data_IF_318946656577
#
_entry.id   IF_318946656577
#
_cell.length_a   1.000
_cell.length_b   1.000
_cell.length_c   1.000
_cell.angle_alpha   90.00
_cell.angle_beta   90.00
_cell.angle_gamma   90.00
#
_symmetry.space_group_name_H-M   'P 1'
#
loop_
_entity.id
_entity.type
_entity.pdbx_description
1 polymer ?
#
# COMPACT_ATOMS: atom_id res chain seq x y z
N UNK A 1 3.55 15.34 19.67
CA UNK A 1 3.24 14.15 19.49
C UNK A 1 4.54 14.04 18.07
N UNK A 2 4.40 15.15 16.73
CA UNK A 2 5.48 15.49 15.98
C UNK A 2 6.72 15.27 16.41
N UNK A 3 7.45 15.74 17.20
CA UNK A 3 8.56 15.25 17.73
C UNK A 3 9.09 14.09 18.32
N UNK A 4 8.30 12.60 18.53
CA UNK A 4 8.08 11.48 18.80
C UNK A 4 7.85 10.60 17.82
N UNK A 5 6.87 10.95 16.56
CA UNK A 5 7.44 10.57 15.11
C UNK A 5 8.87 10.00 14.80
N UNK A 6 9.22 11.30 14.69
CA UNK A 6 10.37 11.55 13.89
C UNK A 6 11.82 11.03 15.01
N UNK A 7 11.68 11.13 16.31
CA UNK A 7 12.62 10.36 17.30
C UNK A 7 12.94 9.20 17.26
N UNK A 8 11.18 8.69 17.00
CA UNK A 8 11.10 7.01 16.80
C UNK A 8 11.44 6.81 15.26
N UNK A 9 11.46 7.15 14.33
CA UNK A 9 12.08 6.69 12.81
C UNK A 9 13.70 7.08 13.08
N UNK A 10 14.04 8.67 13.48
CA UNK A 10 15.61 8.40 13.50
C UNK A 10 15.96 7.23 14.43
N UNK A 11 15.41 6.69 15.49
CA UNK A 11 15.69 5.45 16.32
C UNK A 11 15.72 4.63 15.74
N UNK A 12 14.91 4.30 15.01
CA UNK A 12 14.87 2.96 14.27
C UNK A 12 16.00 2.99 13.01
N UNK A 13 16.20 4.01 12.26
CA UNK A 13 17.49 4.32 11.17
C UNK A 13 18.57 3.95 12.01
N UNK A 14 18.77 4.49 13.31
CA UNK A 14 19.90 4.50 13.89
C UNK A 14 20.08 3.24 14.72
N UNK A 15 19.27 2.10 15.05
CA UNK A 15 19.24 1.11 16.23
C UNK A 15 19.93 0.39 15.38
N UNK A 16 21.05 -0.42 16.64
CA UNK A 16 22.00 -1.51 15.88
C UNK A 16 21.25 -2.69 15.72
N UNK A 17 20.30 -2.94 15.57
CA UNK A 17 19.24 -4.50 15.28
C UNK A 17 19.83 -5.13 14.17
N UNK A 18 20.48 -3.92 13.07
CA UNK A 18 21.40 -5.05 12.08
C UNK A 18 22.33 -4.20 12.02
N UNK A 19 23.55 -5.32 12.06
CA UNK A 19 25.14 -4.33 11.75
C UNK A 19 24.85 -4.00 10.57
N UNK A 20 24.63 -2.65 10.08
CA UNK A 20 25.40 -2.32 8.58
C UNK A 20 26.36 -1.60 8.79
N UNK A 21 27.60 -2.06 8.92
CA UNK A 21 28.63 -1.08 8.90
C UNK A 21 29.04 0.30 7.82
N UNK A 22 27.67 0.43 7.00
CA UNK A 22 27.67 1.48 6.15
C UNK A 22 26.78 2.32 6.00
N UNK A 23 25.48 2.72 6.77
CA UNK A 23 24.56 2.72 6.86
C UNK A 23 24.63 4.12 6.58
N UNK A 24 24.63 5.31 5.69
CA UNK A 24 24.72 6.65 5.98
C UNK A 24 23.20 7.27 5.90
N UNK A 25 22.81 7.28 7.49
CA UNK A 25 21.49 7.71 7.86
C UNK A 25 20.40 8.93 6.89
N UNK A 26 21.43 10.04 6.72
CA UNK A 26 21.13 11.03 5.82
C UNK A 26 20.63 10.98 4.55
N UNK A 27 21.39 9.56 3.91
CA UNK A 27 20.91 9.13 2.37
C UNK A 27 19.39 8.13 2.80
N UNK A 28 19.36 7.67 3.97
CA UNK A 28 18.39 6.60 4.05
C UNK A 28 17.06 7.18 4.47
N UNK A 29 17.26 8.83 4.94
CA UNK A 29 15.92 9.50 5.09
C UNK A 29 15.42 10.20 3.89
N UNK A 30 16.63 10.62 3.02
CA UNK A 30 16.23 11.47 1.77
C UNK A 30 15.56 10.04 0.66
N UNK A 31 16.20 9.47 0.84
CA UNK A 31 15.39 7.63 -0.07
C UNK A 31 13.90 7.55 0.81
N UNK A 32 13.81 7.61 2.00
CA UNK A 32 12.43 7.40 2.53
C UNK A 32 11.64 8.62 2.43
N UNK A 33 12.16 9.89 2.26
CA UNK A 33 10.97 11.05 2.14
C UNK A 33 10.47 11.01 0.33
N UNK A 34 11.74 10.09 -0.38
CA UNK A 34 10.84 10.19 -1.74
C UNK A 34 9.56 9.50 -1.88
N UNK A 35 9.65 8.41 -0.85
CA UNK A 35 8.42 7.39 -0.78
C UNK A 35 7.39 7.88 0.14
N UNK A 36 7.60 8.84 1.26
CA UNK A 36 6.51 9.60 2.31
C UNK A 36 5.56 10.88 1.19
N UNK A 37 6.60 11.07 0.36
CA UNK A 37 6.30 12.69 -0.55
C UNK A 37 5.15 11.86 -1.90
N UNK A 38 5.17 10.50 -2.18
CA UNK A 38 4.04 9.69 -2.78
C UNK A 38 3.63 8.55 -2.39
N UNK A 39 3.18 8.65 -1.58
CA UNK A 39 2.18 7.55 -0.76
C UNK A 39 1.26 6.64 -1.66
N UNK A 40 2.01 5.60 -1.75
CA UNK A 40 0.88 4.76 -2.94
C UNK A 40 1.54 4.87 -4.01
N UNK A 41 2.55 5.30 -4.27
CA UNK A 41 3.11 5.84 -5.98
C UNK A 41 4.15 5.02 -6.38
N UNK A 42 4.07 4.51 -7.64
CA UNK A 42 5.35 3.76 -7.88
C UNK A 42 6.34 4.53 -7.68
N UNK A 43 7.39 3.06 -7.06
CA UNK A 43 9.11 3.42 -6.81
C UNK A 43 10.10 3.43 -8.05
N UNK A 44 9.87 4.64 -8.70
CA UNK A 44 11.00 4.52 -9.48
C UNK A 44 12.47 5.07 -9.18
N UNK A 45 13.12 3.67 -9.14
CA UNK A 45 14.54 4.13 -8.60
C UNK A 45 15.81 5.06 -9.25
N UNK A 46 15.73 5.08 -10.70
CA UNK A 46 16.03 6.14 -11.60
C UNK A 46 15.85 7.68 -11.39
N UNK A 47 14.54 8.12 -11.16
CA UNK A 47 13.68 9.33 -10.84
C UNK A 47 14.37 9.69 -9.61
N UNK A 48 14.48 8.56 -8.34
CA UNK A 48 14.40 8.71 -7.36
C UNK A 48 16.44 8.86 -7.14
N UNK A 49 17.16 8.59 -7.97
CA UNK A 49 18.59 8.88 -7.65
C UNK A 49 18.96 9.64 -8.77
N UNK A 50 18.17 10.17 -9.65
CA UNK A 50 18.83 11.61 -10.35
C UNK A 50 18.33 12.75 -9.29
N UNK A 51 16.93 12.29 -8.53
CA UNK A 51 16.96 13.85 -7.80
C UNK A 51 17.53 13.95 -6.54
N UNK A 52 18.22 13.01 -6.23
CA UNK A 52 18.91 12.68 -4.94
C UNK A 52 19.96 12.86 -5.18
N UNK A 53 20.97 12.78 -6.42
CA UNK A 53 22.03 12.45 -6.83
C UNK A 53 23.14 11.42 -6.13
N UNK A 54 22.33 10.07 -6.55
CA UNK A 54 22.84 8.88 -6.11
C UNK A 54 22.79 8.27 -7.66
N UNK A 55 23.15 6.80 -7.22
CA UNK A 55 23.04 5.80 -8.02
C UNK A 55 22.36 4.42 -8.19
N UNK A 56 21.11 4.37 -8.86
CA UNK A 56 19.96 3.91 -9.01
C UNK A 56 20.14 2.33 -7.79
N UNK A 57 21.26 1.60 -7.97
CA UNK A 57 21.68 0.94 -7.25
C UNK A 57 21.75 0.85 -5.73
N UNK A 58 22.00 2.57 -5.43
CA UNK A 58 21.83 2.56 -3.83
C UNK A 58 20.67 3.02 -3.63
N UNK A 59 19.74 3.66 -4.56
CA UNK A 59 18.78 3.41 -3.77
C UNK A 59 17.79 2.50 -3.55
N UNK A 60 18.48 1.81 -4.80
CA UNK A 60 17.41 0.00 -4.25
C UNK A 60 17.81 -0.63 -3.25
N UNK A 61 19.16 -0.37 -2.89
CA UNK A 61 20.27 -1.02 -1.68
C UNK A 61 19.29 -0.22 -0.37
N UNK A 62 19.29 0.98 -0.32
CA UNK A 62 18.58 1.68 1.12
C UNK A 62 16.37 1.23 0.95
N UNK A 63 16.42 1.39 -0.30
CA UNK A 63 14.76 0.64 -0.21
C UNK A 63 14.15 -0.28 0.70
N UNK A 64 15.56 -1.08 -0.04
CA UNK A 64 15.15 -2.49 0.68
C UNK A 64 15.77 -2.55 2.29
N UNK A 65 16.83 -1.63 2.58
CA UNK A 65 17.04 -1.82 4.00
C UNK A 65 15.82 -1.11 4.67
N UNK A 66 15.24 -0.05 4.45
CA UNK A 66 13.52 0.46 4.45
C UNK A 66 12.67 -0.43 5.06
N UNK A 67 12.66 -1.07 4.03
CA UNK A 67 11.71 -2.39 4.01
C UNK A 67 12.11 -3.59 5.03
N UNK A 68 13.26 -4.28 5.24
CA UNK A 68 13.47 -4.71 6.51
C UNK A 68 13.41 -4.27 8.02
N UNK A 69 13.42 -2.92 8.00
CA UNK A 69 13.39 -2.80 9.21
C UNK A 69 12.05 -1.61 9.22
N UNK A 70 11.04 -2.56 8.54
CA UNK A 70 9.40 -2.11 9.00
C UNK A 70 9.30 -0.86 8.32
N UNK A 71 9.86 0.04 7.80
CA UNK A 71 9.84 1.20 7.14
C UNK A 71 8.50 2.04 6.33
N UNK A 72 8.56 1.24 5.20
CA UNK A 72 8.13 1.15 4.18
C UNK A 72 8.01 -0.62 3.55
N UNK A 73 6.81 -0.71 3.13
CA UNK A 73 6.31 -1.78 1.92
C UNK A 73 6.62 -1.29 0.79
N UNK A 74 7.22 -2.44 -0.07
CA UNK A 74 7.08 -2.24 -1.29
C UNK A 74 6.15 -3.43 -1.69
N UNK A 75 4.67 -2.98 -2.50
CA UNK A 75 3.62 -3.98 -3.41
C UNK A 75 4.51 -4.08 -4.98
N UNK A 76 4.60 -5.27 -5.06
CA UNK A 76 5.22 -5.43 -6.32
C UNK A 76 3.94 -5.83 -7.33
N UNK A 77 3.92 -5.54 -8.78
CA UNK A 77 2.80 -5.64 -9.10
C UNK A 77 2.29 -7.53 -9.90
N UNK A 78 1.34 -7.04 -9.62
CA UNK A 78 0.73 -8.66 -10.17
C UNK A 78 0.58 -9.05 -11.96
N UNK A 79 1.31 -9.81 -12.14
CA UNK A 79 1.13 -9.85 -13.66
C UNK A 79 0.89 -11.23 -14.09
N UNK A 80 -0.25 -11.44 -14.93
CA UNK A 80 -0.42 -12.38 -15.88
C UNK A 80 -0.24 -13.88 -15.60
N UNK A 81 0.28 -14.28 -14.52
CA UNK A 81 0.47 -15.54 -14.06
C UNK A 81 -0.04 -15.26 -12.28
N UNK A 82 -0.33 -16.24 -12.05
CA UNK A 82 -1.23 -16.63 -10.25
C UNK A 82 0.23 -16.02 -9.41
N UNK A 83 1.62 -15.90 -9.92
CA UNK A 83 2.35 -15.54 -8.85
C UNK A 83 3.50 -15.19 -9.01
N UNK A 84 3.63 -14.09 -10.28
CA UNK A 84 4.72 -13.70 -10.60
C UNK A 84 4.64 -12.13 -10.69
N UNK A 85 5.64 -11.67 -10.23
CA UNK A 85 5.87 -10.03 -9.45
C UNK A 85 6.38 -9.72 -10.94
N UNK A 86 5.73 -8.76 -11.64
CA UNK A 86 6.14 -7.78 -13.14
C UNK A 86 7.30 -7.44 -12.71
N UNK A 87 8.29 -7.55 -14.03
CA UNK A 87 9.74 -6.43 -13.72
C UNK A 87 8.78 -4.79 -13.69
N UNK A 88 7.54 -4.29 -13.89
CA UNK A 88 6.88 -3.11 -13.36
C UNK A 88 7.56 -2.35 -11.66
N UNK A 89 7.52 -1.66 -11.43
CA UNK A 89 7.75 -0.23 -10.87
C UNK A 89 6.99 -0.90 -9.02
N UNK A 90 7.59 -0.93 -8.02
CA UNK A 90 6.63 -1.23 -7.16
C UNK A 90 6.04 -0.54 -6.69
N UNK A 91 4.84 -0.29 -5.87
CA UNK A 91 3.87 0.95 -5.20
C UNK A 91 4.89 1.10 -4.12
N UNK A 92 5.28 2.00 -3.33
CA UNK A 92 5.85 2.34 -1.93
C UNK A 92 4.37 2.80 -0.83
N UNK A 93 4.40 2.29 0.15
CA UNK A 93 3.49 2.70 1.41
C UNK A 93 4.64 2.49 2.67
N UNK A 94 4.39 4.00 3.26
CA UNK A 94 4.90 3.98 4.36
C UNK A 94 4.26 3.09 5.49
N UNK A 95 4.61 2.67 6.65
CA UNK A 95 3.93 1.45 7.50
C UNK A 95 3.36 2.28 8.25
N UNK A 96 4.49 3.44 8.54
CA UNK A 96 3.05 4.36 9.25
C UNK A 96 2.47 6.12 8.51
N UNK A 97 1.27 6.02 8.54
CA UNK A 97 1.26 7.19 7.81
C UNK A 97 1.36 7.98 8.84
N UNK A 98 1.41 8.38 9.53
CA UNK A 98 1.53 9.45 10.33
C UNK A 98 2.45 10.75 10.27
N UNK A 99 3.82 9.32 9.87
CA UNK A 99 4.86 9.89 9.33
C UNK A 99 5.05 10.17 7.81
N UNK A 100 3.88 9.68 7.06
CA UNK A 100 3.78 10.80 5.72
C UNK A 100 3.67 11.86 5.53
N UNK A 101 1.94 12.09 6.87
CA UNK A 101 1.16 13.00 6.61
C UNK A 101 2.62 14.08 7.40
N UNK A 102 3.00 13.93 8.35
CA UNK A 102 4.12 14.75 8.79
C UNK A 102 4.95 15.02 7.86
N UNK A 103 5.83 14.37 6.94
CA UNK A 103 6.82 14.67 6.43
C UNK A 103 5.92 15.36 4.56
N UNK A 104 4.98 15.29 4.51
CA UNK A 104 4.28 15.82 3.41
C UNK A 104 4.05 17.10 4.29
N UNK A 105 3.20 17.31 5.34
CA UNK A 105 3.02 18.89 6.03
C UNK A 105 4.60 19.42 6.10
N UNK A 106 5.71 19.26 6.52
CA UNK A 106 7.10 19.54 6.39
C UNK A 106 7.45 20.24 5.01
N UNK A 107 7.21 19.27 4.28
CA UNK A 107 7.57 19.86 2.64
C UNK A 107 6.32 21.10 2.67
N UNK A 108 5.35 21.75 3.16
CA UNK A 108 4.63 22.69 2.66
C UNK A 108 3.57 22.13 2.25
N UNK A 109 2.62 20.89 2.46
CA UNK A 109 1.90 20.28 1.00
C UNK A 109 0.56 20.64 2.89
N UNK A 110 -0.69 20.96 1.81
CA UNK A 110 -1.98 20.91 2.78
C UNK A 110 -2.37 19.46 2.64
N UNK A 111 -2.42 18.17 3.20
CA UNK A 111 -3.20 17.47 2.51
C UNK A 111 -4.55 17.32 3.00
N UNK A 112 -5.17 18.26 3.77
CA UNK A 112 -6.48 18.54 4.15
C UNK A 112 -7.17 19.19 2.55
N UNK A 113 -6.68 19.76 2.06
CA UNK A 113 -6.46 20.94 0.86
C UNK A 113 -6.66 20.01 -0.34
N UNK A 114 -5.74 19.26 -0.27
CA UNK A 114 -5.00 18.14 -1.27
C UNK A 114 -6.19 16.81 -1.12
N UNK A 115 -6.95 16.43 -2.43
CA UNK A 115 -8.12 15.72 -2.46
C UNK A 115 -7.15 14.32 -2.87
N UNK A 116 -5.98 14.61 -3.60
CA UNK A 116 -5.30 13.83 -4.29
C UNK A 116 -4.26 13.47 -3.11
N UNK A 117 -3.37 13.55 -2.22
CA UNK A 117 -2.62 13.56 -1.28
C UNK A 117 -3.19 12.87 -0.48
N UNK A 118 -4.62 13.08 0.16
CA UNK A 118 -5.34 12.52 1.09
C UNK A 118 -6.10 11.11 0.30
N UNK A 119 -6.33 11.03 -0.84
CA UNK A 119 -6.91 9.64 -1.65
C UNK A 119 -5.31 8.53 -1.16
N UNK A 120 -4.20 9.18 -1.96
CA UNK A 120 -3.22 8.26 -1.87
C UNK A 120 -3.24 7.99 -0.38
N UNK A 121 -3.03 8.99 0.91
CA UNK A 121 -2.71 8.71 2.05
C UNK A 121 -3.33 7.33 2.81
N UNK A 122 -4.76 7.88 2.84
CA UNK A 122 -6.18 6.53 2.34
C UNK A 122 -5.71 5.70 1.95
N UNK A 123 -4.93 5.65 0.62
CA UNK A 123 -4.84 4.35 0.20
C UNK A 123 -3.57 3.55 1.22
N UNK A 124 -2.50 4.05 1.52
CA UNK A 124 -1.58 3.60 2.41
C UNK A 124 -2.04 2.86 3.39
N UNK A 125 -3.25 4.10 3.74
CA UNK A 125 -3.73 3.75 5.15
C UNK A 125 -3.66 2.31 5.31
N UNK A 126 -4.99 1.86 3.81
CA UNK A 126 -6.02 0.90 4.03
C UNK A 126 -5.26 -0.29 3.77
N UNK A 127 -4.11 0.09 2.73
CA UNK A 127 -3.41 -1.22 2.89
C UNK A 127 -2.18 -1.47 3.62
N UNK A 128 -2.02 -0.80 4.59
CA UNK A 128 -1.51 -1.06 5.89
C UNK A 128 -2.60 -2.19 6.79
N UNK A 129 -3.98 -1.45 6.82
CA UNK A 129 -4.78 -2.34 7.76
C UNK A 129 -4.82 -3.82 7.20
N UNK A 130 -5.15 -4.06 6.20
CA UNK A 130 -4.85 -5.28 5.37
C UNK A 130 -3.48 -6.05 5.45
N UNK A 131 -2.70 -5.44 5.44
CA UNK A 131 -1.10 -6.39 5.43
C UNK A 131 -1.03 -6.96 7.45
N UNK A 132 -1.64 -5.93 7.99
CA UNK A 132 -1.59 -6.22 9.15
C UNK A 132 -2.78 -7.02 9.72
N UNK A 133 -3.64 -7.31 9.58
CA UNK A 133 -4.19 -8.32 9.60
C UNK A 133 -4.27 -9.69 9.24
N UNK A 134 -3.40 -10.03 7.87
CA UNK A 134 -2.64 -11.19 7.58
C UNK A 134 -2.03 -11.76 8.92
N UNK A 135 -0.96 -10.85 9.57
CA UNK A 135 -0.21 -11.54 10.47
C UNK A 135 -1.13 -11.79 11.72
N UNK A 136 -2.72 -11.39 11.58
CA UNK A 136 -3.70 -11.87 12.78
C UNK A 136 -3.84 -13.29 12.63
N UNK A 137 -4.40 -13.06 11.48
CA UNK A 137 -5.50 -14.17 10.96
C UNK A 137 -4.49 -15.40 10.62
N UNK A 138 -3.04 -15.12 10.83
CA UNK A 138 -2.21 -16.62 10.18
C UNK A 138 -2.42 -16.80 8.94
N UNK A 139 -2.60 -16.27 7.92
CA UNK A 139 -2.92 -16.45 6.72
C UNK A 139 -1.41 -16.38 5.76
N UNK A 140 -0.99 -17.45 5.24
CA UNK A 140 -0.27 -17.07 4.38
C UNK A 140 -0.79 -16.77 3.12
N UNK A 141 -0.39 -15.58 3.02
CA UNK A 141 -0.95 -14.98 1.27
C UNK A 141 0.22 -14.12 0.75
N UNK A 142 0.00 -13.43 -0.18
CA UNK A 142 1.65 -12.69 -1.06
C UNK A 142 0.56 -11.58 -1.65
N UNK A 143 1.40 -10.09 -1.36
CA UNK A 143 0.86 -9.14 -1.22
C UNK A 143 1.14 -8.20 -2.80
N UNK A 144 0.12 -7.74 -3.33
CA UNK A 144 0.49 -7.25 -4.52
C UNK A 144 -0.65 -6.01 -4.62
N UNK A 145 0.14 -5.12 -5.62
CA UNK A 145 -1.29 -3.80 -6.63
C UNK A 145 -1.06 -5.23 -7.95
N UNK A 146 -2.22 -4.59 -8.38
CA UNK A 146 -2.43 -4.67 -10.19
C UNK A 146 -2.58 -4.25 -10.59
N UNK A 147 -1.80 -3.87 -12.00
CA UNK A 147 -2.34 -2.28 -12.83
C UNK A 147 -1.64 -3.24 -14.55
N UNK A 148 -2.72 -2.89 -15.06
CA UNK A 148 -2.91 -3.28 -16.98
C UNK A 148 -2.18 -1.89 -17.44
N UNK A 149 -0.88 -2.37 -18.36
CA UNK A 149 -0.18 -1.21 -18.63
C UNK A 149 -1.10 -0.61 -19.92
N UNK A 150 -2.00 -1.30 -20.84
CA UNK A 150 -2.64 -1.53 -21.36
C UNK A 150 -3.74 -0.20 -21.64
N UNK A 151 -4.59 -0.64 -20.75
CA UNK A 151 -6.07 -0.24 -20.14
C UNK A 151 -5.46 1.35 -18.89
N UNK A 152 -4.21 1.12 -18.34
CA UNK A 152 -4.42 1.80 -16.86
C UNK A 152 -5.55 1.58 -16.46
N UNK A 153 -5.91 0.41 -16.07
CA UNK A 153 -6.60 -0.16 -14.63
C UNK A 153 -5.93 -1.00 -13.80
N UNK A 154 -6.25 -0.28 -12.66
CA UNK A 154 -5.77 -0.92 -11.46
C UNK A 154 -6.39 -1.09 -9.87
N UNK A 155 -5.91 -2.22 -9.47
CA UNK A 155 -6.42 -2.76 -8.25
C UNK A 155 -5.19 -2.46 -7.72
N UNK A 156 -5.47 -1.43 -6.35
CA UNK A 156 -5.15 -1.24 -5.18
C UNK A 156 -4.29 -1.92 -4.34
N UNK A 157 -4.80 -2.71 -3.81
CA UNK A 157 -4.06 -4.17 -3.35
C UNK A 157 -5.02 -5.44 -3.84
N UNK A 158 -3.95 -6.48 -3.79
CA UNK A 158 -4.39 -8.05 -4.17
C UNK A 158 -3.56 -8.77 -3.50
N UNK A 159 -4.73 -9.46 -2.43
CA UNK A 159 -4.17 -10.51 -1.91
C UNK A 159 -4.09 -11.96 -2.34
N UNK A 160 -3.03 -12.82 -2.39
CA UNK A 160 -3.10 -13.96 -3.01
C UNK A 160 -2.94 -15.07 -2.14
N UNK A 161 -3.82 -16.04 -1.77
CA UNK A 161 -3.48 -16.98 -0.69
C UNK A 161 -2.53 -18.63 -1.48
N UNK A 162 -2.40 -19.76 -0.68
CA UNK A 162 -2.08 -20.53 -1.14
C UNK A 162 -2.39 -21.71 -2.11
N UNK A 163 -3.76 -20.63 -2.23
CA UNK A 163 -4.51 -21.75 -3.27
C UNK A 163 -4.84 -21.32 -4.90
N UNK A 164 -3.99 -20.02 -4.75
CA UNK A 164 -4.00 -19.00 -5.65
C UNK A 164 -5.69 -17.75 -5.83
N UNK A 165 -6.47 -18.36 -4.95
CA UNK A 165 -7.52 -17.29 -4.97
C UNK A 165 -7.25 -15.95 -4.67
N UNK A 166 -7.84 -14.89 -5.11
CA UNK A 166 -7.54 -13.63 -5.02
C UNK A 166 -8.64 -12.58 -4.33
N UNK A 167 -8.17 -11.73 -3.42
CA UNK A 167 -8.81 -10.90 -2.92
C UNK A 167 -8.04 -9.49 -3.43
N UNK A 168 -9.21 -8.89 -4.27
CA UNK A 168 -9.16 -7.20 -4.63
C UNK A 168 -9.38 -6.46 -3.72
N UNK A 169 -9.15 -5.12 -3.56
CA UNK A 169 -9.30 -4.26 -2.88
C UNK A 169 -9.18 -3.08 -3.49
N UNK A 170 -10.06 -1.86 -4.02
CA UNK A 170 -9.88 -0.86 -4.59
C UNK A 170 -10.18 0.46 -2.90
N UNK A 171 -9.79 1.70 -3.18
CA UNK A 171 -9.51 2.57 -2.29
C UNK A 171 -10.54 3.29 -2.56
N UNK A 172 -11.66 4.39 -2.18
CA UNK A 172 -12.41 5.44 -2.77
C UNK A 172 -12.49 6.55 -1.55
N UNK A 173 -11.44 7.62 -1.80
CA UNK A 173 -12.26 8.95 -1.10
C UNK A 173 -13.67 9.24 -1.47
N UNK A 174 -14.47 8.64 -0.79
CA UNK A 174 -15.39 8.56 -1.55
C UNK A 174 -16.75 8.45 -0.88
N UNK A 175 -18.31 9.07 -0.34
CA UNK A 175 -19.61 8.61 0.17
C UNK A 175 -20.10 7.36 -0.06
N UNK A 176 -20.15 7.14 -1.76
CA UNK A 176 -20.97 6.39 -2.62
C UNK A 176 -19.77 6.04 -3.92
N UNK A 177 -20.32 4.72 -3.69
CA UNK A 177 -19.83 3.77 -4.75
C UNK A 177 -20.38 4.00 -6.37
N UNK A 178 -19.69 4.15 -7.14
CA UNK A 178 -20.42 4.27 -8.57
C UNK A 178 -19.45 3.30 -9.58
N UNK A 179 -19.83 2.96 -10.90
CA UNK A 179 -19.75 1.92 -11.88
C UNK A 179 -18.39 2.36 -12.39
N UNK A 180 -17.66 3.18 -12.00
CA UNK A 180 -16.35 3.87 -12.65
C UNK A 180 -15.65 3.23 -11.48
N UNK A 181 -16.00 2.79 -10.42
CA UNK A 181 -15.04 2.51 -8.72
C UNK A 181 -14.35 1.53 -9.25
N UNK A 182 -15.63 0.22 -9.85
CA UNK A 182 -15.66 -0.88 -9.91
C UNK A 182 -14.38 -1.11 -11.18
N UNK A 183 -13.80 -0.43 -11.84
CA UNK A 183 -13.40 -0.61 -13.45
C UNK A 183 -12.19 -1.47 -13.29
N UNK A 184 -11.36 -1.53 -11.62
CA UNK A 184 -9.97 -2.33 -11.70
C UNK A 184 -11.10 -3.90 -11.48
N UNK A 185 -11.59 -3.94 -10.35
CA UNK A 185 -12.40 -5.22 -9.65
C UNK A 185 -12.89 -5.72 -11.58
N UNK A 186 -13.44 -5.13 -11.92
CA UNK A 186 -14.09 -5.95 -13.28
C UNK A 186 -13.11 -6.55 -14.27
N UNK A 187 -12.26 -5.25 -14.48
CA UNK A 187 -11.20 -5.96 -15.47
C UNK A 187 -10.66 -7.28 -14.90
N UNK A 188 -9.99 -7.02 -13.87
CA UNK A 188 -9.22 -8.15 -12.95
C UNK A 188 -10.23 -9.80 -13.01
N UNK A 189 -11.61 -9.25 -12.68
CA UNK A 189 -12.19 -10.51 -12.74
C UNK A 189 -12.44 -11.17 -14.16
N UNK A 190 -12.88 -10.16 -15.26
CA UNK A 190 -12.53 -10.75 -16.43
C UNK A 190 -11.73 -11.18 -17.31
N UNK A 191 -10.73 -10.96 -16.86
CA UNK A 191 -9.25 -12.22 -16.90
C UNK A 191 -8.78 -13.32 -15.67
N UNK A 192 -10.18 -13.53 -15.21
CA UNK A 192 -10.26 -14.78 -14.55
C UNK A 192 -9.42 -14.54 -13.43
N UNK A 193 -9.51 -13.44 -12.88
CA UNK A 193 -8.11 -13.42 -11.70
C UNK A 193 -8.65 -13.37 -10.29
N UNK A 194 -10.23 -12.68 -9.96
CA UNK A 194 -10.59 -12.22 -8.75
C UNK A 194 -11.26 -13.69 -8.51
N UNK A 195 -11.65 -13.72 -7.14
CA UNK A 195 -12.12 -14.52 -5.98
C UNK A 195 -13.09 -13.68 -5.59
N UNK A 196 -12.84 -12.60 -4.74
CA UNK A 196 -13.43 -11.50 -4.38
C UNK A 196 -12.85 -10.19 -3.91
N UNK A 197 -13.98 -9.15 -4.46
CA UNK A 197 -13.56 -7.68 -4.55
C UNK A 197 -14.06 -7.24 -3.23
N UNK A 198 -13.32 -5.97 -2.64
CA UNK A 198 -13.67 -4.96 -1.69
C UNK A 198 -13.30 -3.24 -2.11
N UNK A 199 -14.30 -2.62 -2.45
CA UNK A 199 -14.27 -0.80 -2.67
C UNK A 199 -14.20 -0.29 -0.60
N UNK A 200 -13.24 0.02 -0.29
CA UNK A 200 -12.87 0.68 0.70
C UNK A 200 -13.68 1.86 0.78
N UNK A 201 -14.09 2.28 1.46
CA UNK A 201 -14.88 3.97 1.21
C UNK A 201 -15.24 4.70 2.64
N UNK A 202 -15.54 5.46 2.47
CA UNK A 202 -15.80 6.53 3.56
C UNK A 202 -17.51 6.89 3.71
N UNK A 203 -18.37 5.57 2.87
CA UNK A 203 -19.62 5.63 3.42
C UNK A 203 -19.72 4.84 5.11
N UNK A 204 -21.07 4.47 4.97
CA UNK A 204 -21.63 3.86 6.46
C UNK A 204 -21.96 1.95 5.61
N UNK A 205 -22.36 2.01 4.48
CA UNK A 205 -23.20 0.82 4.20
C UNK A 205 -22.15 -0.30 4.02
N UNK A 206 -22.45 -1.52 4.74
CA UNK A 206 -21.15 -3.07 4.20
C UNK A 206 -22.60 -3.51 3.05
N UNK A 207 -22.31 -3.69 1.94
CA UNK A 207 -23.08 -4.09 0.63
C UNK A 207 -22.71 -4.83 -0.59
N UNK A 208 -22.99 -5.57 -1.02
CA UNK A 208 -22.91 -6.03 -2.30
C UNK A 208 -23.34 -4.96 -3.65
N UNK A 209 -21.79 -4.58 -3.95
CA UNK A 209 -22.16 -3.85 -5.25
C UNK A 209 -21.89 -3.99 -6.15
N UNK A 210 -21.49 -5.19 -6.81
CA UNK A 210 -21.32 -5.75 -8.27
C UNK A 210 -21.26 -7.61 -7.51
N UNK A 211 -21.64 -8.47 -8.08
CA UNK A 211 -20.84 -10.33 -8.11
C UNK A 211 -19.67 -10.12 -7.64
N UNK A 212 -19.64 -10.47 -6.06
CA UNK A 212 -18.61 -11.03 -5.51
C UNK A 212 -17.28 -9.84 -4.84
N UNK A 213 -18.64 -8.77 -5.21
CA UNK A 213 -17.79 -7.26 -5.17
C UNK A 213 -18.32 -6.53 -3.40
N UNK A 214 -18.10 -6.17 -2.94
CA UNK A 214 -18.11 -5.84 -1.32
C UNK A 214 -18.02 -4.16 -1.57
N UNK A 215 -19.32 -3.04 -1.06
CA UNK A 215 -18.85 -1.71 -0.20
C UNK A 215 -18.30 -2.11 1.23
N UNK A 216 -17.26 -1.45 1.60
CA UNK A 216 -16.59 -1.78 2.69
C UNK A 216 -16.14 -0.33 3.43
N UNK A 217 -16.93 -0.12 4.59
CA UNK A 217 -16.50 0.90 5.14
C UNK A 217 -15.47 0.90 5.62
N UNK A 218 -14.76 2.45 5.99
CA UNK A 218 -13.58 2.33 6.49
C UNK A 218 -13.47 1.97 8.24
N UNK A 219 -14.79 2.23 8.41
CA UNK A 219 -14.44 1.88 10.24
C UNK A 219 -14.70 0.10 10.23
N UNK A 220 -14.96 -0.67 9.39
CA UNK A 220 -15.26 -1.64 9.35
C UNK A 220 -13.44 -2.29 9.89
N UNK A 221 -12.43 -1.06 8.76
CA UNK A 221 -10.82 -1.77 8.62
C UNK A 221 -10.49 -1.23 10.41
N UNK A 222 -11.31 -0.58 11.69
CA UNK A 222 -10.59 -0.03 12.83
C UNK A 222 -10.38 -1.73 13.52
N UNK A 223 -11.62 -2.41 13.70
CA UNK A 223 -12.17 -3.48 14.35
C UNK A 223 -11.08 -4.53 13.64
N UNK A 224 -10.43 -5.61 14.91
CA UNK A 224 -9.87 -6.84 14.66
C UNK A 224 -10.84 -8.12 14.02
N UNK A 225 -12.43 -8.12 14.58
CA UNK A 225 -13.31 -9.12 14.07
C UNK A 225 -13.80 -8.86 13.05
N UNK A 226 -14.12 -7.32 12.56
CA UNK A 226 -14.70 -6.64 11.24
C UNK A 226 -13.09 -7.26 10.01
N UNK A 227 -12.24 -7.41 10.26
CA UNK A 227 -11.12 -7.42 9.38
C UNK A 227 -10.69 -9.03 9.04
N UNK A 228 -11.06 -9.84 10.56
CA UNK A 228 -10.71 -11.58 10.52
C UNK A 228 -12.54 -12.09 9.65
N UNK A 229 -13.51 -11.20 9.31
CA UNK A 229 -14.95 -11.12 8.92
C UNK A 229 -14.63 -11.11 7.15
N UNK A 230 -13.74 -10.02 6.80
CA UNK A 230 -13.43 -9.56 5.67
C UNK A 230 -12.78 -11.05 4.37
N UNK A 231 -12.05 -11.99 5.43
CA UNK A 231 -11.56 -12.87 4.72
C UNK A 231 -11.90 -14.00 3.93
N UNK A 232 -10.99 -14.74 3.13
CA UNK A 232 -11.81 -15.25 1.86
C UNK A 232 -12.95 -16.72 2.71
N UNK A 233 -11.77 -17.06 4.19
CA UNK A 233 -12.38 -18.38 4.85
C UNK A 233 -13.33 -17.70 5.66
N UNK A 234 -13.26 -16.79 6.58
CA UNK A 234 -14.11 -15.58 7.58
C UNK A 234 -15.45 -15.72 7.75
N UNK A 235 -16.28 -16.57 6.76
CA UNK A 235 -17.96 -16.58 6.47
C UNK A 235 -18.17 -17.89 6.31
N UNK A 236 -18.64 -19.13 7.26
CA UNK A 236 -18.63 -20.49 7.66
C UNK A 236 -20.10 -19.70 8.38
#
# INVERSE_FOLDING_TARGET
WQNRVQADTLAILGDRVLPTEDLNTGIARRVLDSVLHTPGGQINRTRIARKLDLDPRTVGRYLGILERRFLITLLPNLHGGITRASRSAPKGHAVDTASTCESLIRAGHDIADSPELLGQTLETWVVNQFLAARGWAALTTEAFYWRDSRTGREVDLVLVDGRGRRLGVEVKLASSIGPSDLRGLRAMRELGGLHRGFVAYTGAGFEEVADDVWALPLSCLTSREALSAIHPDGVG
#
